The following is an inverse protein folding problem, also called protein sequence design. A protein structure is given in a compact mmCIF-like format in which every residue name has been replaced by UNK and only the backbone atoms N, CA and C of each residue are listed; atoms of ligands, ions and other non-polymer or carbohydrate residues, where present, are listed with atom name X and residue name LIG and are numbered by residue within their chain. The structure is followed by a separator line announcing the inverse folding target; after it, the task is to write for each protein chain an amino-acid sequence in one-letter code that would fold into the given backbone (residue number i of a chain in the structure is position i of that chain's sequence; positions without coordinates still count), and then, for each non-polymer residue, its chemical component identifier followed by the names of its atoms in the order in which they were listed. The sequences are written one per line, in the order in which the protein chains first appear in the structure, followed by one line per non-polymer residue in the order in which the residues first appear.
data_IF_841653676576
#
_entry.id   IF_841653676576
#
_cell.length_a   1.000
_cell.length_b   1.000
_cell.length_c   1.000
_cell.angle_alpha   90.00
_cell.angle_beta   90.00
_cell.angle_gamma   90.00
#
_symmetry.space_group_name_H-M   'P 1'
#
loop_
_entity.id
_entity.type
_entity.pdbx_description
1 polymer ?
#
# COMPACT_ATOMS: atom_id res chain seq x y z
N UNK A 1 -2.77 -21.55 -3.61
CA UNK A 1 -2.94 -20.06 -3.90
C UNK A 1 -4.13 -19.53 -5.01
N UNK A 2 -4.91 -18.54 -4.82
CA UNK A 2 -5.50 -17.58 -5.50
C UNK A 2 -5.34 -17.01 -6.43
N UNK A 3 -4.96 -16.81 -7.73
CA UNK A 3 -4.64 -15.54 -8.59
C UNK A 3 -5.16 -14.13 -8.57
N UNK A 4 -4.65 -13.22 -7.80
CA UNK A 4 -4.96 -11.66 -7.53
C UNK A 4 -4.97 -11.01 -8.48
N UNK A 5 -5.42 -10.84 -9.52
CA UNK A 5 -5.94 -10.44 -10.89
C UNK A 5 -5.36 -8.89 -11.00
N UNK A 6 -5.29 -8.00 -10.15
CA UNK A 6 -4.91 -6.85 -9.91
C UNK A 6 -3.34 -6.19 -9.17
N UNK A 7 -3.44 -6.99 -8.52
CA UNK A 7 -2.36 -7.75 -7.74
C UNK A 7 -0.92 -8.03 -9.09
N UNK A 8 -1.52 -9.54 -9.70
CA UNK A 8 -0.55 -9.61 -10.61
C UNK A 8 0.56 -11.19 -10.26
N UNK A 9 0.02 -11.56 -9.10
CA UNK A 9 0.94 -12.68 -8.39
C UNK A 9 -0.70 -13.37 -7.65
N UNK A 10 0.27 -14.78 -7.24
CA UNK A 10 -0.98 -15.72 -6.26
C UNK A 10 -0.78 -15.59 -4.60
N UNK A 11 -1.61 -15.18 -4.43
CA UNK A 11 -1.86 -14.78 -3.01
C UNK A 11 -2.61 -16.18 -1.65
N UNK A 12 -1.89 -15.92 -0.66
CA UNK A 12 -2.67 -17.20 -0.07
C UNK A 12 -3.72 -17.39 0.43
N UNK A 13 -4.70 -18.44 0.28
CA UNK A 13 -6.80 -18.59 0.74
C UNK A 13 -6.47 -17.85 2.12
N UNK A 14 -5.57 -17.75 2.85
CA UNK A 14 -5.92 -17.05 4.20
C UNK A 14 -5.07 -15.79 4.46
N UNK A 15 -5.76 -14.75 4.52
CA UNK A 15 -5.01 -13.77 4.89
C UNK A 15 -3.49 -13.51 6.03
N UNK A 16 -2.84 -13.75 5.69
CA UNK A 16 -1.46 -13.77 6.44
C UNK A 16 -1.61 -12.82 7.71
N UNK A 17 -2.35 -11.32 7.32
CA UNK A 17 -2.71 -10.36 8.61
C UNK A 17 -3.48 -10.83 9.47
N UNK A 18 -4.36 -12.00 9.38
CA UNK A 18 -5.28 -12.40 9.71
C UNK A 18 -5.89 -12.37 11.67
N UNK A 19 -4.39 -12.08 11.93
CA UNK A 19 -3.96 -11.92 13.55
C UNK A 19 -3.27 -10.85 13.96
N UNK A 20 -3.00 -10.15 12.88
CA UNK A 20 -2.06 -8.71 13.37
C UNK A 20 -3.73 -7.48 13.58
N UNK A 21 -2.89 -6.73 14.04
CA UNK A 21 -3.78 -5.39 13.78
C UNK A 21 -4.29 -4.43 12.60
N UNK A 22 -5.16 -4.27 12.54
CA UNK A 22 -5.47 -3.72 10.82
C UNK A 22 -5.13 -4.54 10.17
N UNK A 23 -5.75 -6.13 10.43
CA UNK A 23 -5.22 -6.78 8.67
C UNK A 23 -5.62 -6.34 7.78
N UNK A 24 -7.11 -5.48 6.89
CA UNK A 24 -7.45 -5.26 5.77
C UNK A 24 -6.17 -4.30 5.27
N UNK A 25 -5.85 -3.18 6.17
CA UNK A 25 -4.98 -2.07 6.12
C UNK A 25 -3.49 -2.17 5.69
N UNK A 26 -2.76 -3.09 6.35
CA UNK A 26 -1.62 -4.44 5.89
C UNK A 26 -1.74 -4.60 4.96
N UNK A 27 -3.03 -5.70 4.58
CA UNK A 27 -3.28 -6.37 3.00
C UNK A 27 -3.16 -5.43 1.67
N UNK A 28 -4.17 -4.51 1.97
CA UNK A 28 -4.40 -3.54 0.80
C UNK A 28 -2.98 -2.74 0.27
N UNK A 29 -2.16 -1.96 1.66
CA UNK A 29 -1.10 -1.88 1.46
C UNK A 29 0.29 -2.74 0.47
N UNK A 30 0.22 -3.89 1.10
CA UNK A 30 1.39 -4.98 0.52
C UNK A 30 0.88 -5.49 -1.04
N UNK A 31 -0.75 -5.43 -1.05
CA UNK A 31 -1.18 -5.58 -2.39
C UNK A 31 -0.68 -4.50 -3.59
N UNK A 32 -0.79 -3.53 -3.15
CA UNK A 32 -0.34 -2.30 -3.39
C UNK A 32 1.27 -2.05 -3.90
N UNK A 33 1.82 -2.62 -2.54
CA UNK A 33 3.14 -2.53 -3.16
C UNK A 33 3.85 -3.09 -3.40
N UNK A 34 3.27 -4.82 -3.70
CA UNK A 34 3.62 -5.69 -5.24
C UNK A 34 2.98 -5.38 -6.20
N UNK A 35 2.50 -4.73 -5.91
CA UNK A 35 1.36 -4.05 -7.51
C UNK A 35 1.97 -4.17 -8.90
N UNK A 36 1.47 -4.97 -9.59
CA UNK A 36 1.69 -4.86 -11.12
C UNK A 36 2.43 -3.80 -11.65
N UNK A 37 1.38 -2.14 -10.89
CA UNK A 37 1.61 -1.04 -11.35
C UNK A 37 3.26 -0.39 -10.98
N UNK A 38 3.95 -1.06 -10.61
CA UNK A 38 5.01 -0.66 -10.20
C UNK A 38 6.19 -1.04 -11.02
N UNK A 39 6.20 -1.98 -12.25
CA UNK A 39 6.89 -3.23 -13.00
C UNK A 39 7.13 -2.19 -13.91
N UNK A 40 8.01 -2.44 -14.63
CA UNK A 40 8.95 -2.04 -16.30
C UNK A 40 7.59 -2.14 -17.28
N UNK A 41 7.09 -3.12 -16.63
CA UNK A 41 5.89 -3.83 -17.81
C UNK A 41 4.91 -3.19 -17.95
N UNK A 42 4.26 -2.74 -16.29
CA UNK A 42 3.11 -1.99 -16.27
C UNK A 42 2.14 -1.06 -17.45
N UNK A 43 1.40 -1.06 -17.98
CA UNK A 43 0.13 -0.69 -19.06
C UNK A 43 -0.39 0.60 -18.03
N UNK A 44 -0.99 1.74 -18.84
CA UNK A 44 -1.99 2.77 -18.51
C UNK A 44 -2.82 1.78 -17.55
N UNK A 45 -3.17 1.09 -17.89
CA UNK A 45 -4.72 0.29 -17.09
C UNK A 45 -4.23 0.18 -15.62
N UNK A 46 -3.03 -0.75 -15.70
CA UNK A 46 -2.57 -1.15 -14.23
C UNK A 46 -2.15 0.11 -13.26
N UNK A 47 -2.22 1.20 -14.13
CA UNK A 47 -1.38 2.14 -12.95
C UNK A 47 -2.90 2.81 -12.68
N UNK A 48 -3.77 2.95 -13.84
CA UNK A 48 -5.57 3.80 -13.13
C UNK A 48 -5.90 2.64 -12.25
N UNK A 49 -5.65 1.46 -12.11
CA UNK A 49 -6.55 0.74 -11.06
C UNK A 49 -5.91 0.73 -9.98
N UNK A 50 -4.71 0.59 -9.66
CA UNK A 50 -3.29 1.14 -8.53
C UNK A 50 -3.87 2.28 -7.87
N UNK A 51 -3.82 4.04 -8.94
CA UNK A 51 -4.22 4.72 -8.16
C UNK A 51 -5.68 4.47 -7.77
N UNK A 52 -7.18 4.30 -8.72
CA UNK A 52 -7.96 3.75 -7.82
C UNK A 52 -7.76 3.46 -6.59
N UNK A 53 -7.67 2.01 -6.23
CA UNK A 53 -6.85 1.83 -4.84
C UNK A 53 -6.32 2.44 -3.98
N UNK A 54 -5.35 2.98 -4.31
CA UNK A 54 -4.27 3.66 -3.05
C UNK A 54 -5.50 4.90 -2.86
N UNK A 55 -6.33 5.13 -3.67
CA UNK A 55 -7.25 6.01 -3.30
C UNK A 55 -8.27 5.14 -1.99
N UNK A 56 -8.74 4.16 -2.41
CA UNK A 56 -9.42 3.14 -1.16
C UNK A 56 -8.82 3.00 0.17
N UNK A 57 -7.37 2.55 -0.02
CA UNK A 57 -6.62 2.27 0.79
C UNK A 57 -6.37 4.29 1.62
N UNK A 58 -6.48 5.20 1.13
CA UNK A 58 -6.37 6.63 1.61
C UNK A 58 -7.63 6.64 2.93
N UNK A 59 -8.79 6.44 2.03
CA UNK A 59 -10.21 6.45 2.80
C UNK A 59 -10.50 5.93 3.91
N UNK A 60 -9.68 4.42 3.57
CA UNK A 60 -9.53 2.99 5.09
C UNK A 60 -8.50 3.95 5.97
N UNK A 61 -7.33 4.30 5.94
CA UNK A 61 -6.28 4.75 7.04
C UNK A 61 -7.27 5.69 7.61
N UNK A 62 -8.01 7.06 6.43
CA UNK A 62 -8.63 7.89 7.22
C UNK A 62 -9.91 7.76 8.55
N UNK A 63 -10.12 6.56 8.04
CA UNK A 63 -11.76 5.85 9.15
C UNK A 63 -10.89 5.49 10.68
N UNK A 64 -9.66 4.92 9.77
CA UNK A 64 -8.82 4.41 10.85
C UNK A 64 -8.29 5.19 12.18
N UNK A 65 -7.46 6.24 11.53
CA UNK A 65 -7.00 7.15 12.39
C UNK A 65 -7.53 7.96 12.80
N UNK A 66 -8.72 8.35 12.14
CA UNK A 66 -10.29 9.13 12.97
C UNK A 66 -10.62 8.55 14.78
N UNK A 67 -10.72 7.56 14.47
CA UNK A 67 -10.83 6.20 16.05
C UNK A 67 -10.05 6.25 16.96
N UNK A 68 -8.36 6.13 16.24
CA UNK A 68 -7.61 6.18 17.33
C UNK A 68 -6.98 7.08 17.80
N UNK A 69 -7.27 8.21 16.95
CA UNK A 69 -6.83 9.55 16.86
C UNK A 69 -5.18 9.76 17.36
N UNK A 70 -4.34 8.96 16.77
CA UNK A 70 -3.07 9.03 16.97
C UNK A 70 -2.15 9.92 15.72
N UNK A 71 -1.34 11.17 16.33
CA UNK A 71 -1.35 11.98 16.01
C UNK A 71 -0.18 12.00 14.56
N UNK A 72 0.92 11.24 15.12
CA UNK A 72 1.86 10.46 14.09
C UNK A 72 1.30 10.21 12.97
N UNK A 73 0.70 9.09 12.83
CA UNK A 73 -0.36 8.56 12.05
C UNK A 73 -0.70 9.53 11.23
N UNK A 74 -1.40 10.72 11.47
CA UNK A 74 -2.11 11.59 11.10
C UNK A 74 -1.55 12.66 10.09
N UNK A 75 -0.25 12.70 10.59
CA UNK A 75 0.63 13.76 9.89
C UNK A 75 1.56 13.01 8.57
N UNK A 76 1.54 11.93 8.51
CA UNK A 76 1.86 10.88 7.57
C UNK A 76 0.61 10.82 6.67
N UNK A 77 -0.61 10.35 7.02
CA UNK A 77 -1.86 10.16 5.96
C UNK A 77 -1.90 11.58 5.38
N UNK A 78 -2.09 12.86 6.09
CA UNK A 78 -1.59 14.11 5.36
C UNK A 78 -0.46 14.57 4.27
N UNK A 79 0.75 13.49 4.62
CA UNK A 79 1.53 13.79 3.16
C UNK A 79 1.19 12.87 2.38
N UNK A 80 0.73 11.83 2.57
CA UNK A 80 0.41 10.60 1.20
C UNK A 80 -0.90 11.09 0.64
N UNK A 81 -2.05 11.99 1.17
CA UNK A 81 -2.81 12.58 0.80
C UNK A 81 -2.28 13.77 -0.48
N UNK A 82 -1.95 14.42 0.15
CA UNK A 82 -0.69 15.44 -0.58
C UNK A 82 -0.14 15.30 -1.78
N UNK A 83 0.91 13.87 -1.27
CA UNK A 83 1.61 13.60 -2.69
C UNK A 83 0.45 12.49 -3.59
N UNK A 84 -0.43 11.88 -3.47
CA UNK A 84 -1.46 11.23 -4.02
C UNK A 84 -2.79 12.26 -4.74
N UNK A 85 -2.53 13.87 -4.55
CA UNK A 85 -3.21 14.89 -4.94
C UNK A 85 -2.00 15.25 -6.41
N UNK A 86 -0.66 15.56 -6.32
CA UNK A 86 -0.19 15.57 -7.38
C UNK A 86 0.05 14.08 -8.57
N UNK A 87 -0.85 13.06 -8.25
CA UNK A 87 -0.55 12.23 -9.04
C UNK A 87 -1.86 12.48 -9.71
N UNK A 88 -1.76 12.39 -11.49
CA UNK A 88 -3.16 12.15 -12.43
C UNK A 88 -2.49 11.05 -13.15
N UNK A 89 -3.28 10.07 -12.61
CA UNK A 89 -3.03 8.91 -13.24
C UNK A 89 -3.83 8.51 -14.88
N UNK A 90 -5.23 9.55 -14.92
CA UNK A 90 -6.46 9.32 -15.43
C UNK A 90 -5.85 9.80 -16.83
N UNK A 91 -4.85 11.07 -16.89
CA UNK A 91 -4.84 11.95 -17.91
C UNK A 91 -2.97 11.75 -18.28
N UNK A 92 -2.31 11.29 -17.51
CA UNK A 92 -0.59 11.41 -17.49
C UNK A 92 -0.62 9.74 -16.20
N UNK A 93 -0.85 8.40 -16.70
CA UNK A 93 -0.41 7.66 -16.14
C UNK A 93 1.05 7.40 -15.12
N UNK A 94 1.95 7.70 -16.33
CA UNK A 94 3.45 7.16 -16.23
C UNK A 94 4.03 8.25 -15.31
N UNK A 95 3.57 9.39 -15.59
CA UNK A 95 4.20 10.68 -14.57
C UNK A 95 3.88 10.85 -13.10
N UNK A 96 2.88 9.94 -12.63
CA UNK A 96 1.71 9.52 -11.74
C UNK A 96 2.73 8.27 -10.74
N UNK A 97 3.48 7.59 -11.55
CA UNK A 97 3.74 6.36 -10.93
C UNK A 97 4.75 6.76 -9.20
N UNK A 98 5.21 8.01 -10.01
CA UNK A 98 6.59 8.40 -9.12
C UNK A 98 5.49 9.10 -7.37
N UNK A 99 4.58 9.83 -7.55
CA UNK A 99 3.72 10.71 -6.66
C UNK A 99 2.82 9.58 -5.95
N UNK A 100 2.56 8.18 -6.55
CA UNK A 100 1.31 7.10 -5.99
C UNK A 100 2.95 6.31 -5.15
N UNK A 101 3.79 6.59 -5.45
CA UNK A 101 5.27 5.31 -4.90
C UNK A 101 5.12 6.60 -3.73
N UNK A 102 5.80 7.77 -3.53
CA UNK A 102 5.56 8.62 -2.13
C UNK A 102 4.35 8.55 -1.48
N UNK A 103 3.16 8.63 -1.82
CA UNK A 103 1.77 8.40 -0.67
C UNK A 103 1.81 6.78 -0.68
N UNK A 104 1.69 5.91 -1.44
CA UNK A 104 2.39 4.44 -0.87
C UNK A 104 3.21 4.52 0.87
N UNK A 105 4.42 5.15 0.09
CA UNK A 105 5.91 5.10 1.42
C UNK A 105 4.98 6.01 2.38
N UNK A 106 4.03 7.01 2.62
CA UNK A 106 3.78 7.90 3.40
C UNK A 106 2.83 6.96 4.72
N UNK A 107 1.67 5.76 3.82
CA UNK A 107 0.80 5.43 4.16
C UNK A 107 1.19 3.90 5.18
N UNK A 108 2.30 3.34 4.56
CA UNK A 108 3.51 2.88 5.20
C UNK A 108 3.84 3.15 6.62
N UNK A 109 4.04 4.31 6.43
CA UNK A 109 4.66 4.90 8.22
C UNK A 109 3.20 5.41 8.84
N UNK A 110 2.01 5.84 8.22
CA UNK A 110 1.11 6.21 8.96
C UNK A 110 0.22 4.62 9.80
N UNK A 111 0.49 3.66 9.22
CA UNK A 111 -0.05 2.03 9.58
C UNK A 111 1.17 1.96 10.58
N UNK A 112 2.43 1.98 10.43
CA UNK A 112 3.27 1.34 11.11
C UNK A 112 3.39 2.40 12.54
N UNK A 113 2.32 3.60 12.80
CA UNK A 113 2.54 4.57 14.16
C UNK A 113 0.99 3.95 14.75
N UNK A 114 0.26 3.28 13.72
CA UNK A 114 -1.15 2.97 14.23
C UNK A 114 -0.96 1.66 15.20
N UNK A 115 -0.10 1.03 14.28
CA UNK A 115 0.42 -0.42 14.90
C UNK A 115 1.49 -0.20 16.29
N UNK A 116 2.32 0.84 16.05
CA UNK A 116 3.11 1.02 17.46
C UNK A 116 1.78 1.84 18.57
N UNK A 117 1.24 2.18 18.06
CA UNK A 117 0.23 2.77 19.39
C UNK A 117 -0.60 1.53 20.02
N UNK A 118 -0.71 0.52 19.53
CA UNK A 118 -1.26 -0.83 19.62
C UNK A 118 -0.35 -1.44 20.66
N UNK A 119 0.97 -1.32 20.93
CA UNK A 119 2.00 -2.37 20.82
C UNK A 119 2.05 -3.58 19.84
N UNK A 120 1.63 -3.28 18.60
CA UNK A 120 1.37 -4.65 17.58
C UNK A 120 2.60 -4.81 17.13
N UNK A 121 3.26 -5.87 16.54
CA UNK A 121 4.42 -5.99 15.51
C UNK A 121 4.40 -4.88 15.03
N UNK A 122 5.75 -4.17 14.14
CA UNK A 122 5.45 -3.23 13.20
C UNK A 122 4.89 -4.21 11.52
N UNK A 123 4.51 -3.28 10.35
CA UNK A 123 4.17 -3.48 9.44
C UNK A 123 5.80 -3.87 8.59
N UNK A 124 6.11 -4.72 8.17
CA UNK A 124 6.89 -5.12 7.27
C UNK A 124 6.95 -5.71 6.13
N UNK A 125 6.74 -5.43 4.93
CA UNK A 125 6.32 -6.34 2.98
C UNK A 125 7.42 -7.20 3.23
N UNK A 126 8.61 -7.21 3.55
CA UNK A 126 9.39 -8.05 3.61
C UNK A 126 9.04 -9.26 4.51
N UNK A 127 8.53 -8.95 5.58
CA UNK A 127 8.30 -10.47 7.03
C UNK A 127 6.86 -11.26 5.87
N UNK A 128 6.27 -10.67 4.61
CA UNK A 128 5.19 -11.09 4.11
C UNK A 128 5.51 -11.54 3.28
N UNK A 129 6.74 -11.02 1.89
CA UNK A 129 7.22 -11.48 0.69
C UNK A 129 6.85 -12.78 0.77
N UNK A 130 7.37 -13.97 1.87
CA UNK A 130 7.26 -15.37 1.45
C UNK A 130 6.19 -15.68 1.42
N UNK A 131 5.05 -15.03 1.62
CA UNK A 131 3.34 -15.38 1.54
C UNK A 131 2.99 -15.03 -0.15
N UNK A 132 3.75 -14.49 -0.67
CA UNK A 132 2.93 -14.01 -2.05
C UNK A 132 4.09 -14.02 -3.05
N UNK A 133 3.63 -14.92 -4.68
CA UNK A 133 4.66 -15.15 -5.40
C UNK A 133 4.48 -13.83 -6.30
N UNK A 134 5.89 -13.31 -5.47
CA UNK A 134 6.07 -11.74 -6.15
C UNK A 134 7.40 -11.63 -6.67
N UNK A 135 7.98 -10.63 -7.29
CA UNK A 135 9.27 -10.23 -8.19
C UNK A 135 9.31 -9.23 -7.84
N UNK A 136 10.21 -8.91 -6.67
CA UNK A 136 10.38 -7.31 -6.45
C UNK A 136 10.95 -6.84 -7.30
N UNK A 137 10.58 -5.43 -7.74
CA UNK A 137 10.41 -4.56 -8.79
C UNK A 137 11.59 -3.68 -8.84
N UNK A 138 12.01 -3.62 -7.33
CA UNK A 138 13.34 -3.16 -7.02
C UNK A 138 14.14 -3.94 -6.02
N UNK A 139 15.31 -4.50 -5.74
CA UNK A 139 15.81 -4.49 -4.89
C UNK A 139 16.60 -3.76 -4.39
N UNK A 140 16.43 -3.22 -3.14
CA UNK A 140 17.29 -2.03 -2.14
C UNK A 140 18.49 -2.55 -2.20
N UNK A 141 19.00 -1.91 -2.82
CA UNK A 141 20.60 -2.02 -2.65
C UNK A 141 21.28 -1.72 -1.02
N UNK A 142 21.39 -2.69 -0.10
CA UNK A 142 21.73 -2.13 1.05
C UNK A 142 22.90 -1.18 1.16
#
# INVERSE_FOLDING_TARGET
MVEDVDAGFKIPPQCPYLYTAYPELCALHDKLYFGKWRKMEADPNDIKRAYAKLNQLLFKMKEAIEIENVKPARENLQKAGEAFAEANAGEDPYSSVNHMDRALSYIHHAINDLLRSRKAKIHSPADYERHYDVILPFKEDL
#
